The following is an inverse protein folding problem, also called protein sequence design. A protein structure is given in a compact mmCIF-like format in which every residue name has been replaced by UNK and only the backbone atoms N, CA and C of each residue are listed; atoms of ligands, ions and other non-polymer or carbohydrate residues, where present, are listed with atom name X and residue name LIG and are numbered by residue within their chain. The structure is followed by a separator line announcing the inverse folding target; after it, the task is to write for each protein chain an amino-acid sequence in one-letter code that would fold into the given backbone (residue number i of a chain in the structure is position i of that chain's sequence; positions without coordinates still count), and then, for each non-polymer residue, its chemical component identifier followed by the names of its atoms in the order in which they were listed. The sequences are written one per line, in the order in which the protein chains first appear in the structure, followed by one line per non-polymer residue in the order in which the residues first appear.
data_IF_805440146172
#
_entry.id   IF_805440146172
#
_cell.length_a   1.000
_cell.length_b   1.000
_cell.length_c   1.000
_cell.angle_alpha   90.00
_cell.angle_beta   90.00
_cell.angle_gamma   90.00
#
_symmetry.space_group_name_H-M   'P 1'
#
loop_
_entity.id
_entity.type
_entity.pdbx_description
1 polymer ?
#
# COMPACT_ATOMS: atom_id res chain seq x y z
N UNK A 1 -18.34 13.59 4.78
CA UNK A 1 -17.87 12.83 3.91
C UNK A 1 -16.83 13.92 3.39
N UNK A 2 -15.36 13.59 2.98
CA UNK A 2 -14.36 14.86 2.63
C UNK A 2 -14.00 14.83 1.45
N UNK A 3 -14.15 15.98 0.59
CA UNK A 3 -12.72 15.30 -0.44
C UNK A 3 -11.50 16.24 -0.15
N UNK A 4 -10.16 15.71 -0.69
CA UNK A 4 -9.01 16.46 -0.38
C UNK A 4 -8.28 16.37 -2.44
N UNK A 5 -7.76 17.89 -2.18
CA UNK A 5 -7.42 17.53 -3.32
C UNK A 5 -5.54 17.44 -3.31
N UNK A 6 -5.14 17.17 -4.78
CA UNK A 6 -3.53 17.43 -4.88
C UNK A 6 -3.31 18.23 -5.86
N UNK A 7 -2.51 19.83 -5.58
CA UNK A 7 -1.94 20.70 -6.43
C UNK A 7 -1.24 20.32 -7.79
N UNK A 8 -0.09 19.15 -6.88
CA UNK A 8 0.83 18.40 -8.01
C UNK A 8 0.15 17.30 -9.19
N UNK A 9 -1.09 16.77 -8.84
CA UNK A 9 -0.96 16.02 -9.47
C UNK A 9 -2.66 16.58 -9.94
N UNK A 10 -2.94 17.60 -10.01
CA UNK A 10 -4.11 18.31 -10.37
C UNK A 10 -5.49 17.19 -10.12
N UNK A 11 -5.50 15.80 -9.00
CA UNK A 11 -6.20 15.30 -8.32
C UNK A 11 -6.96 15.05 -7.42
N UNK A 12 -8.33 14.99 -7.45
CA UNK A 12 -9.38 15.02 -6.20
C UNK A 12 -9.11 13.26 -5.67
N UNK A 13 -9.46 13.71 -4.64
CA UNK A 13 -9.26 11.99 -3.94
C UNK A 13 -10.67 12.47 -3.00
N UNK A 14 -11.41 11.36 -2.83
CA UNK A 14 -12.31 10.92 -1.90
C UNK A 14 -12.12 10.12 -0.59
N UNK A 15 -12.64 10.93 0.55
CA UNK A 15 -12.24 9.78 1.81
C UNK A 15 -13.72 10.19 2.35
N UNK A 16 -13.98 8.63 3.26
CA UNK A 16 -14.26 8.48 4.35
C UNK A 16 -13.60 8.61 5.89
N UNK A 17 -13.08 10.47 5.87
CA UNK A 17 -12.77 10.77 7.37
C UNK A 17 -13.11 11.81 7.16
N UNK A 18 -13.16 12.69 8.58
CA UNK A 18 -13.49 13.40 8.85
C UNK A 18 -12.64 14.04 8.49
N UNK A 19 -12.45 15.72 7.36
CA UNK A 19 -11.80 16.99 7.46
C UNK A 19 -10.46 17.09 8.69
N UNK A 20 -11.10 17.24 9.35
CA UNK A 20 -9.55 17.45 10.54
C UNK A 20 -9.03 16.43 10.91
N UNK A 21 -9.38 15.36 10.45
CA UNK A 21 -8.03 14.20 10.30
C UNK A 21 -7.33 14.29 9.43
N UNK A 22 -7.49 14.79 8.12
CA UNK A 22 -7.04 15.21 7.06
C UNK A 22 -5.21 15.47 7.17
N UNK A 23 -4.85 16.32 8.26
CA UNK A 23 -3.57 16.62 8.15
C UNK A 23 -2.69 15.58 7.77
N UNK A 24 -1.14 15.88 7.09
CA UNK A 24 -0.46 14.87 6.55
C UNK A 24 -0.98 13.42 5.49
N UNK A 25 -2.13 13.32 4.77
CA UNK A 25 -2.27 12.60 4.15
C UNK A 25 -1.16 12.95 2.62
N UNK A 26 -1.27 11.86 2.59
CA UNK A 26 -0.36 12.12 1.03
C UNK A 26 -1.22 11.88 -0.07
N UNK A 27 -0.91 11.94 -1.19
CA UNK A 27 -1.47 11.66 -2.73
C UNK A 27 -0.91 10.20 -3.12
N UNK A 28 -2.28 9.45 -3.17
CA UNK A 28 -1.86 7.82 -3.52
C UNK A 28 -1.03 8.17 -5.60
N UNK A 29 -1.37 9.18 -5.94
CA UNK A 29 -0.50 9.36 -7.29
C UNK A 29 0.74 9.89 -7.27
N UNK A 30 0.90 10.90 -6.58
CA UNK A 30 2.35 11.22 -6.59
C UNK A 30 3.05 11.29 -5.36
N UNK A 31 2.64 11.40 -4.29
CA UNK A 31 3.18 10.97 -2.70
C UNK A 31 3.26 12.33 -2.07
N UNK A 32 3.00 13.97 -3.07
CA UNK A 32 2.89 15.02 -2.31
C UNK A 32 1.55 14.97 -1.06
N UNK A 33 1.47 15.67 -0.29
CA UNK A 33 0.55 16.30 0.51
C UNK A 33 -0.59 16.87 0.07
N UNK A 34 -1.82 16.50 0.98
CA UNK A 34 -3.40 16.81 -0.30
C UNK A 34 -3.65 18.03 1.09
N UNK A 35 -4.47 18.83 -0.03
CA UNK A 35 -5.37 20.25 0.40
C UNK A 35 -6.88 19.82 1.09
N UNK A 36 -7.14 19.43 2.32
CA UNK A 36 -8.53 19.89 2.62
C UNK A 36 -9.31 20.49 1.59
N UNK A 37 -10.47 20.04 1.06
CA UNK A 37 -11.26 20.91 0.14
C UNK A 37 -12.75 21.28 0.96
N UNK A 38 -13.17 22.60 0.81
CA UNK A 38 -13.71 23.29 1.80
C UNK A 38 -14.74 23.51 1.38
N UNK A 39 -15.06 23.80 -0.14
CA UNK A 39 -15.94 23.95 -1.56
C UNK A 39 -15.92 23.15 -2.39
N UNK A 40 -17.34 22.82 -2.91
CA UNK A 40 -17.31 21.86 -3.65
C UNK A 40 -16.87 22.26 -5.41
N UNK A 41 -16.87 23.69 -5.65
CA UNK A 41 -16.49 24.27 -6.80
C UNK A 41 -14.80 24.28 -6.78
N UNK A 42 -14.24 24.14 -5.97
CA UNK A 42 -12.66 23.66 -5.77
C UNK A 42 -12.52 22.14 -6.54
N UNK A 43 -13.33 21.67 -6.66
CA UNK A 43 -12.94 20.49 -7.28
C UNK A 43 -13.26 20.19 -8.75
N UNK A 44 -13.82 21.20 -9.25
CA UNK A 44 -13.85 21.83 -11.18
C UNK A 44 -12.29 21.91 -11.68
N UNK A 45 -12.58 20.70 -12.17
CA UNK A 45 -10.81 20.58 -13.33
C UNK A 45 -10.28 20.33 -12.73
N UNK A 46 -10.16 19.01 -11.63
CA UNK A 46 -9.56 17.92 -10.75
C UNK A 46 -9.78 16.75 -11.40
N UNK A 47 -8.78 15.67 -11.46
CA UNK A 47 -8.95 14.80 -12.22
C UNK A 47 -9.48 13.58 -10.86
N UNK A 48 -10.32 13.00 -10.83
CA UNK A 48 -10.61 11.88 -9.99
C UNK A 48 -10.06 10.58 -9.68
N UNK A 49 -9.36 10.63 -8.61
CA UNK A 49 -8.26 9.46 -8.52
C UNK A 49 -9.13 8.45 -8.12
N UNK A 50 -9.29 7.18 -9.61
CA UNK A 50 -10.16 6.03 -8.75
C UNK A 50 -8.65 5.00 -8.50
N UNK A 51 -9.03 4.79 -7.41
CA UNK A 51 -8.15 3.94 -7.03
C UNK A 51 -9.31 2.70 -8.06
N UNK A 52 -8.37 1.76 -8.33
CA UNK A 52 -8.68 0.35 -9.16
C UNK A 52 -8.91 0.01 -8.49
N UNK A 53 -10.15 -0.54 -8.46
CA UNK A 53 -10.66 -1.77 -7.22
C UNK A 53 -10.16 -2.84 -7.82
N UNK A 54 -9.51 -3.24 -6.08
CA UNK A 54 -9.23 -4.69 -6.01
C UNK A 54 -9.68 -5.35 -6.54
N UNK A 55 -9.66 -5.89 -8.48
CA UNK A 55 -10.15 -7.32 -8.41
C UNK A 55 -10.52 -8.43 -7.45
N UNK A 56 -11.25 -8.59 -6.60
CA UNK A 56 -11.34 -9.59 -5.69
C UNK A 56 -10.93 -11.40 -6.62
N UNK A 57 -10.79 -11.19 -7.59
CA UNK A 57 -10.15 -12.24 -8.82
C UNK A 57 -8.43 -11.96 -8.54
N UNK A 58 -7.72 -12.94 -7.89
CA UNK A 58 -6.50 -13.46 -7.88
C UNK A 58 -5.62 -12.73 -6.48
N UNK A 59 -5.93 -12.19 -5.88
CA UNK A 59 -5.54 -13.03 -4.63
C UNK A 59 -6.15 -13.91 -3.36
N UNK A 60 -6.17 -15.06 -4.06
CA UNK A 60 -7.00 -16.16 -3.17
C UNK A 60 -5.86 -16.20 -2.01
N UNK A 61 -6.52 -16.50 -0.60
CA UNK A 61 -5.35 -16.44 0.80
C UNK A 61 -4.32 -18.13 0.39
N UNK A 62 -4.76 -18.54 -1.08
CA UNK A 62 -4.06 -19.72 -1.49
C UNK A 62 -3.31 -19.12 -1.89
N UNK A 63 -2.78 -18.03 -2.39
CA UNK A 63 -1.20 -17.51 -3.59
C UNK A 63 -0.94 -16.88 -2.07
N UNK A 64 -0.95 -16.00 -1.23
CA UNK A 64 -0.15 -15.48 -0.27
C UNK A 64 0.10 -16.59 0.49
N UNK A 65 -0.35 -18.04 0.99
CA UNK A 65 -0.22 -18.66 1.31
C UNK A 65 1.08 -19.86 1.19
N UNK A 66 0.99 -20.00 -0.27
CA UNK A 66 2.10 -20.85 -1.09
C UNK A 66 3.14 -19.72 -1.30
N UNK A 67 3.28 -18.69 -1.00
CA UNK A 67 4.49 -17.02 -1.53
C UNK A 67 5.26 -17.78 0.02
N UNK A 68 4.24 -17.04 1.19
CA UNK A 68 4.28 -17.81 2.40
C UNK A 68 5.25 -19.38 2.81
N UNK A 69 4.30 -20.26 2.31
CA UNK A 69 5.45 -21.80 2.31
C UNK A 69 6.69 -22.03 1.41
N UNK A 70 6.53 -21.28 0.81
CA UNK A 70 7.61 -20.79 -0.14
C UNK A 70 8.97 -20.87 0.60
N UNK A 71 8.84 -19.49 1.39
CA UNK A 71 9.84 -18.39 2.04
C UNK A 71 10.05 -19.33 3.32
N UNK A 72 8.83 -19.80 3.94
CA UNK A 72 9.74 -20.84 5.16
C UNK A 72 10.52 -22.31 4.97
N UNK A 73 10.22 -22.83 3.32
CA UNK A 73 10.83 -23.52 2.83
C UNK A 73 12.37 -23.26 2.65
N UNK A 74 12.16 -22.03 2.22
CA UNK A 74 13.50 -21.57 1.76
C UNK A 74 14.55 -21.30 3.04
N UNK A 75 13.81 -20.69 4.02
CA UNK A 75 14.60 -20.42 5.08
C UNK A 75 15.10 -21.66 5.96
N UNK A 76 14.40 -22.46 5.87
CA UNK A 76 14.57 -23.79 6.85
C UNK A 76 15.71 -24.44 5.69
N UNK A 77 16.26 -24.33 4.40
CA UNK A 77 17.09 -24.79 3.79
C UNK A 77 18.43 -24.06 3.76
N UNK A 78 18.46 -23.11 4.12
CA UNK A 78 19.69 -22.17 4.44
C UNK A 78 19.93 -22.56 6.06
N UNK A 79 18.76 -22.43 7.01
CA UNK A 79 19.21 -23.09 8.22
C UNK A 79 19.82 -24.25 8.50
N UNK A 80 19.64 -25.13 7.65
CA UNK A 80 20.12 -26.59 7.80
C UNK A 80 21.31 -26.56 7.60
N UNK A 81 21.56 -25.74 6.24
CA UNK A 81 22.97 -25.45 5.58
C UNK A 81 23.96 -25.10 6.51
N UNK A 82 23.50 -24.07 6.61
CA UNK A 82 24.09 -23.32 8.01
C UNK A 82 24.33 -24.58 9.33
N UNK A 83 23.76 -24.77 9.50
CA UNK A 83 23.60 -25.93 10.82
C UNK A 83 24.95 -27.12 10.55
N UNK A 84 24.69 -27.43 9.01
CA UNK A 84 25.94 -28.67 8.82
C UNK A 84 27.55 -28.11 8.38
N UNK A 85 27.29 -26.60 8.36
CA UNK A 85 28.66 -25.94 8.34
C UNK A 85 29.32 -25.77 9.76
N UNK A 86 28.41 -25.68 10.99
CA UNK A 86 28.79 -25.07 11.92
C UNK A 86 28.99 -26.72 12.99
N UNK A 87 28.35 -27.80 12.79
CA UNK A 87 28.60 -28.81 12.99
C UNK A 87 29.94 -29.19 12.71
N UNK A 88 30.28 -28.87 11.02
CA UNK A 88 31.51 -29.41 10.05
C UNK A 88 32.70 -28.74 11.01
N UNK A 89 32.90 -28.06 11.44
CA UNK A 89 33.70 -26.97 12.13
C UNK A 89 33.51 -27.83 13.63
N UNK A 90 32.77 -28.20 14.41
CA UNK A 90 32.93 -28.82 15.41
C UNK A 90 33.63 -29.53 15.89
N UNK A 91 35.17 -29.78 16.29
CA UNK A 91 35.55 -31.28 16.56
C UNK A 91 35.04 -32.34 17.34
#
# INVERSE_FOLDING_TARGET
MSHSKCLRCRSRVWRDVPAAESAGFLCPGCGSELEPVTDLSELIGLRALRVRPRSPLRQSADHSERISQQIRQTIAAHDAERQRRIDALRP
#
